data_IF_216047441459
#
_entry.id   IF_216047441459
#
_cell.length_a   1.000
_cell.length_b   1.000
_cell.length_c   1.000
_cell.angle_alpha   90.00
_cell.angle_beta   90.00
_cell.angle_gamma   90.00
#
_symmetry.space_group_name_H-M   'P 1'
#
loop_
_entity.id
_entity.type
_entity.pdbx_description
1 polymer ?
#
# COMPACT_ATOMS: atom_id res chain seq x y z
N UNK A 1 -2.41 -26.46 5.20
CA UNK A 1 -3.72 -25.51 5.77
C UNK A 1 -3.63 -24.51 4.89
N UNK A 2 -4.63 -24.50 3.75
CA UNK A 2 -4.51 -23.79 2.83
C UNK A 2 -5.36 -22.75 3.73
N UNK A 3 -4.59 -21.41 4.46
CA UNK A 3 -5.19 -19.95 4.58
C UNK A 3 -6.50 -19.76 3.43
N UNK A 4 -7.78 -19.29 4.84
CA UNK A 4 -8.90 -18.96 3.79
C UNK A 4 -8.64 -17.68 3.72
N UNK A 5 -9.76 -17.35 2.42
CA UNK A 5 -9.43 -16.52 1.42
C UNK A 5 -9.51 -15.27 2.72
N UNK A 6 -10.69 -14.99 3.32
CA UNK A 6 -10.72 -13.99 3.88
C UNK A 6 -9.59 -13.57 4.86
N UNK A 7 -8.70 -14.16 5.24
CA UNK A 7 -7.59 -14.07 6.32
C UNK A 7 -6.59 -13.28 5.33
N UNK A 8 -6.26 -14.09 4.23
CA UNK A 8 -5.36 -13.48 3.34
C UNK A 8 -5.63 -11.70 2.56
N UNK A 9 -7.20 -11.71 2.47
CA UNK A 9 -7.91 -9.82 2.38
C UNK A 9 -7.68 -9.21 3.32
N UNK A 10 -7.89 -9.94 4.92
CA UNK A 10 -7.89 -8.71 5.61
C UNK A 10 -6.43 -8.72 6.10
N UNK A 11 -5.59 -9.69 5.89
CA UNK A 11 -3.85 -9.62 6.07
C UNK A 11 -3.58 -8.62 5.09
N UNK A 12 -3.65 -8.41 3.92
CA UNK A 12 -3.45 -7.86 2.71
C UNK A 12 -4.10 -6.25 3.09
N UNK A 13 -5.21 -6.02 3.47
CA UNK A 13 -5.81 -4.86 3.83
C UNK A 13 -4.62 -3.77 5.23
N UNK A 14 -4.80 -4.91 5.98
CA UNK A 14 -3.70 -4.38 7.09
C UNK A 14 -1.88 -4.00 6.55
N UNK A 15 -1.79 -4.73 5.66
CA UNK A 15 -0.60 -4.59 5.47
C UNK A 15 -0.79 -3.39 4.02
N UNK A 16 -1.35 -2.59 3.11
CA UNK A 16 -1.87 -1.53 3.06
C UNK A 16 -1.99 -0.22 3.40
N UNK A 17 -3.09 -0.46 4.65
CA UNK A 17 -2.60 0.44 5.49
C UNK A 17 -1.52 0.55 6.45
N UNK A 18 -0.96 0.38 7.26
CA UNK A 18 0.33 0.47 7.47
C UNK A 18 1.80 1.16 6.48
N UNK A 19 1.47 0.59 4.97
CA UNK A 19 2.20 1.61 3.75
C UNK A 19 1.75 2.43 3.85
N UNK A 20 0.27 3.15 4.17
CA UNK A 20 -0.25 4.07 3.68
C UNK A 20 0.41 5.31 4.91
N UNK A 21 0.11 4.79 6.22
CA UNK A 21 1.00 5.32 7.20
C UNK A 21 2.38 5.23 6.88
N UNK A 22 3.07 4.70 6.80
CA UNK A 22 5.05 5.28 6.53
C UNK A 22 4.69 6.49 5.44
N UNK A 23 3.86 6.09 4.46
CA UNK A 23 3.80 6.98 3.16
C UNK A 23 3.42 8.43 3.64
N UNK A 24 2.57 8.52 5.08
CA UNK A 24 2.15 10.14 5.64
C UNK A 24 3.64 10.41 5.80
N UNK A 25 4.15 9.59 7.09
CA UNK A 25 5.34 9.74 8.10
C UNK A 25 6.66 9.96 6.87
N UNK A 26 6.56 9.59 5.71
CA UNK A 26 7.90 9.97 4.94
C UNK A 26 7.45 11.35 4.30
N UNK A 27 6.30 11.26 4.12
CA UNK A 27 5.87 13.40 3.45
C UNK A 27 6.21 14.16 4.30
N UNK A 28 5.79 14.01 5.78
CA UNK A 28 6.25 14.77 6.98
C UNK A 28 7.80 14.88 6.81
N UNK A 29 8.40 14.19 7.08
CA UNK A 29 10.00 14.36 6.64
C UNK A 29 10.85 14.77 5.74
N UNK A 30 9.80 14.53 4.40
CA UNK A 30 10.61 15.24 3.18
C UNK A 30 9.89 16.82 3.58
N UNK A 31 8.59 17.13 3.87
CA UNK A 31 8.50 18.70 4.37
C UNK A 31 9.45 19.17 5.54
N UNK A 32 9.99 18.37 6.48
CA UNK A 32 11.11 18.85 7.45
C UNK A 32 12.39 18.76 6.57
N UNK A 33 12.64 18.19 5.85
CA UNK A 33 14.06 18.57 5.40
C UNK A 33 14.17 19.46 4.19
N UNK A 34 13.07 19.69 3.74
CA UNK A 34 12.91 21.06 3.00
C UNK A 34 12.50 22.51 3.57
N UNK A 35 12.12 22.71 4.69
CA UNK A 35 12.10 23.62 5.77
C UNK A 35 13.54 24.13 5.97
N UNK A 36 14.84 23.08 6.19
CA UNK A 36 15.72 23.01 6.44
C UNK A 36 16.49 24.58 5.71
N UNK A 37 17.44 25.29 6.70
CA UNK A 37 17.50 26.41 5.54
C UNK A 37 18.74 26.24 4.47
N UNK A 38 19.44 24.84 4.72
CA UNK A 38 20.61 24.19 4.34
C UNK A 38 19.99 22.59 3.60
N UNK A 39 18.98 22.24 2.78
CA UNK A 39 18.40 20.54 2.87
C UNK A 39 19.58 19.83 2.16
N UNK A 40 19.41 18.76 2.93
CA UNK A 40 20.49 17.81 2.74
C UNK A 40 20.08 17.15 1.49
N UNK A 41 20.85 17.39 -0.14
CA UNK A 41 20.40 16.74 -1.16
C UNK A 41 20.27 15.02 -1.25
N UNK A 42 20.97 14.42 -0.69
CA UNK A 42 21.36 13.25 -0.33
C UNK A 42 19.96 12.61 0.50
N UNK A 43 19.60 13.43 1.60
CA UNK A 43 18.48 12.93 2.52
C UNK A 43 17.38 13.12 1.38
N UNK A 44 17.06 14.11 1.11
CA UNK A 44 16.14 14.29 0.28
C UNK A 44 15.61 13.27 -0.55
N UNK A 45 16.86 12.60 -1.81
CA UNK A 45 17.12 11.69 -2.52
C UNK A 45 16.67 10.77 -1.81
N UNK A 46 16.86 9.92 -0.50
CA UNK A 46 17.21 8.70 -0.06
C UNK A 46 15.47 8.62 0.30
N UNK A 47 15.14 9.55 1.28
CA UNK A 47 13.34 9.76 1.42
C UNK A 47 12.46 9.94 0.08
N UNK A 48 12.68 10.36 -0.79
CA UNK A 48 12.07 10.47 -2.16
C UNK A 48 12.12 9.04 -2.47
N UNK A 49 13.56 8.18 -2.49
CA UNK A 49 13.34 6.91 -3.55
C UNK A 49 12.40 5.68 -2.61
N UNK A 50 12.34 5.79 -0.84
CA UNK A 50 11.47 5.54 -0.16
C UNK A 50 10.05 5.25 -0.38
N UNK A 51 9.79 6.61 -0.74
CA UNK A 51 8.54 7.60 -0.97
C UNK A 51 8.07 6.53 -2.28
N UNK A 52 8.44 6.37 -3.30
CA UNK A 52 8.63 5.85 -4.44
C UNK A 52 8.41 4.54 -4.38
N UNK A 53 9.03 3.18 -3.70
CA UNK A 53 9.58 2.12 -3.40
C UNK A 53 7.71 1.62 -2.53
N UNK A 54 7.43 2.57 -1.38
CA UNK A 54 5.85 2.15 -0.70
C UNK A 54 4.95 2.56 -1.99
N UNK A 55 4.89 3.72 -2.64
CA UNK A 55 4.19 3.62 -3.85
C UNK A 55 3.80 2.71 -4.66
N UNK A 56 4.89 2.14 -5.38
CA UNK A 56 4.86 1.02 -5.79
C UNK A 56 4.58 -0.41 -5.46
N UNK A 57 4.98 -0.78 -4.20
CA UNK A 57 4.24 -2.07 -3.19
C UNK A 57 2.98 -1.73 -2.84
N UNK A 58 2.43 -0.36 -2.56
CA UNK A 58 0.94 0.04 -2.32
C UNK A 58 0.27 -0.01 -4.03
N UNK A 59 0.76 0.04 -5.20
CA UNK A 59 0.24 0.10 -6.30
C UNK A 59 -0.22 -1.44 -6.60
N UNK A 60 0.90 -2.53 -6.31
CA UNK A 60 0.62 -3.71 -6.02
C UNK A 60 -0.31 -4.95 -5.44
N UNK A 61 -0.15 -4.19 -4.09
CA UNK A 61 -0.97 -4.93 -3.10
C UNK A 61 -2.19 -4.50 -3.63
N UNK A 62 -3.07 -3.56 -4.09
CA UNK A 62 -3.83 -2.69 -4.54
C UNK A 62 -4.48 -3.52 -5.85
N UNK A 63 -3.69 -4.06 -6.78
CA UNK A 63 -3.74 -4.59 -7.73
C UNK A 63 -4.56 -5.64 -7.55
N UNK A 64 -3.37 -6.40 -6.73
CA UNK A 64 -3.70 -7.51 -5.96
C UNK A 64 -5.12 -7.82 -5.45
N UNK A 65 -5.51 -7.01 -4.40
CA UNK A 65 -6.65 -6.81 -3.79
C UNK A 65 -8.09 -6.59 -4.72
N UNK A 66 -7.64 -5.49 -5.70
CA UNK A 66 -9.01 -5.74 -6.75
C UNK A 66 -9.42 -7.09 -7.83
N UNK A 67 -8.45 -8.05 -8.18
CA UNK A 67 -8.09 -8.92 -8.61
C UNK A 67 -8.84 -10.09 -7.71
N UNK A 68 -8.76 -10.23 -6.25
CA UNK A 68 -9.48 -10.92 -5.14
C UNK A 68 -10.51 -10.70 -4.70
N UNK A 69 -11.17 -9.29 -5.22
CA UNK A 69 -12.40 -8.50 -4.80
C UNK A 69 -13.66 -8.84 -6.43
N UNK A 70 -12.27 -9.40 -7.15
CA UNK A 70 -13.44 -9.61 -8.67
C UNK A 70 -13.23 -10.71 -8.94
N UNK A 71 -12.73 -11.87 -8.06
CA UNK A 71 -12.95 -13.23 -8.13
C UNK A 71 -14.10 -13.75 -7.09
N UNK A 72 -14.07 -12.95 -5.86
CA UNK A 72 -15.15 -13.17 -5.02
C UNK A 72 -16.42 -12.67 -5.57
N UNK A 73 -16.86 -11.72 -6.24
CA UNK A 73 -17.64 -10.84 -6.90
C UNK A 73 -17.97 -12.44 -7.90
N UNK A 74 -17.42 -13.28 -8.54
CA UNK A 74 -18.20 -14.59 -9.41
C UNK A 74 -18.46 -15.18 -8.90
N UNK A 75 -18.54 -15.87 -7.49
CA UNK A 75 -18.85 -16.88 -6.32
C UNK A 75 -20.17 -15.99 -6.01
N UNK A 76 -21.24 -15.93 -6.40
CA UNK A 76 -22.87 -15.93 -6.11
C UNK A 76 -23.05 -16.79 -7.38
N UNK A 77 -23.86 -18.23 -6.69
CA UNK A 77 -24.11 -18.89 -7.63
C UNK A 77 -25.86 -17.94 -8.21
N UNK A 78 -25.97 -18.33 -9.44
CA UNK A 78 -27.16 -18.09 -9.79
C UNK A 78 -28.21 -18.91 -9.06
N UNK A 79 -28.92 -18.40 -8.36
CA UNK A 79 -30.39 -18.68 -7.76
C UNK A 79 -31.30 -19.08 -9.35
N UNK A 80 -31.43 -20.37 -9.41
CA UNK A 80 -32.05 -21.04 -10.12
C UNK A 80 -33.69 -20.80 -10.02
N UNK A 81 -34.39 -20.47 -10.81
CA UNK A 81 -35.81 -20.60 -11.16
C UNK A 81 -36.60 -19.97 -10.03
#
# INVERSE_FOLDING_TARGET
MPESPRIKLFSLKVRTATLRQRQIELKARIMEELKRPAPCSTTLQGLKRRKLRIKDDLARHEGILRTLESMGGRRQPMDVA
#
